data_IF_817422699198
#
_entry.id   IF_817422699198
#
_cell.length_a   1.000
_cell.length_b   1.000
_cell.length_c   1.000
_cell.angle_alpha   90.00
_cell.angle_beta   90.00
_cell.angle_gamma   90.00
#
_symmetry.space_group_name_H-M   'P 1'
#
loop_
_entity.id
_entity.type
_entity.pdbx_description
1 polymer ?
#
# COMPACT_ATOMS: atom_id res chain seq x y z
N UNK A 1 20.04 0.64 -14.63
CA UNK A 1 20.06 1.04 -12.83
C UNK A 1 20.81 -0.09 -12.23
N UNK A 2 21.36 0.68 -10.95
CA UNK A 2 22.09 -0.56 -10.32
C UNK A 2 21.39 -0.69 -9.27
N UNK A 3 21.68 -1.22 -8.26
CA UNK A 3 21.07 -1.39 -7.09
C UNK A 3 19.40 -1.24 -6.49
N UNK A 4 19.11 -1.84 -7.42
CA UNK A 4 17.05 -1.93 -7.83
C UNK A 4 17.05 -2.64 -6.78
N UNK A 5 16.14 -2.42 -5.75
CA UNK A 5 15.13 -3.04 -5.09
C UNK A 5 13.58 -3.33 -5.43
N UNK A 6 13.55 -4.50 -5.76
CA UNK A 6 11.98 -4.71 -6.44
C UNK A 6 11.07 -5.22 -5.14
N UNK A 7 9.96 -4.41 -4.94
CA UNK A 7 8.98 -4.76 -3.84
C UNK A 7 7.77 -5.16 -4.37
N UNK A 8 7.24 -6.47 -4.63
CA UNK A 8 6.41 -7.47 -4.81
C UNK A 8 5.31 -8.06 -4.12
N UNK A 9 3.99 -8.62 -4.15
CA UNK A 9 3.25 -8.72 -3.53
C UNK A 9 1.66 -8.79 -3.70
N UNK A 10 0.73 -9.03 -2.98
CA UNK A 10 -0.27 -8.56 -2.99
C UNK A 10 -0.38 -6.86 -1.98
N UNK A 11 -0.46 -7.18 -0.65
CA UNK A 11 -0.57 -6.04 0.50
C UNK A 11 0.62 -5.51 1.17
N UNK A 12 0.63 -4.46 0.63
CA UNK A 12 2.04 -3.51 1.79
C UNK A 12 3.35 -3.26 0.78
N UNK A 13 3.28 -3.87 -0.20
CA UNK A 13 4.63 -3.27 -1.26
C UNK A 13 4.59 -1.43 -0.61
N UNK A 14 3.66 -0.69 -1.03
CA UNK A 14 4.37 0.67 -0.89
C UNK A 14 4.54 1.17 0.72
N UNK A 15 3.85 0.15 1.42
CA UNK A 15 4.32 0.80 2.91
C UNK A 15 5.46 0.29 3.42
N UNK A 16 6.17 -1.06 2.64
CA UNK A 16 7.14 -1.48 3.23
C UNK A 16 8.98 -0.79 2.02
N UNK A 17 8.34 -0.43 1.03
CA UNK A 17 8.65 0.28 0.15
C UNK A 17 9.22 1.39 0.57
N UNK A 18 8.11 2.28 1.36
CA UNK A 18 8.59 3.62 1.75
C UNK A 18 9.29 3.61 3.25
N UNK A 19 8.80 2.90 4.09
CA UNK A 19 9.55 2.50 5.11
C UNK A 19 11.31 2.02 4.65
N UNK A 20 11.83 1.34 3.99
CA UNK A 20 13.05 1.30 3.45
C UNK A 20 13.14 2.62 3.05
N UNK A 21 12.67 3.56 2.00
CA UNK A 21 13.01 4.68 1.29
C UNK A 21 13.33 5.61 2.58
N UNK A 22 12.61 6.07 3.47
CA UNK A 22 12.87 6.57 4.70
C UNK A 22 14.34 5.87 5.24
N UNK A 23 13.96 5.03 5.61
CA UNK A 23 15.62 4.65 6.66
C UNK A 23 17.00 4.90 5.83
N UNK A 24 17.08 4.60 4.31
CA UNK A 24 17.90 4.87 3.40
C UNK A 24 17.94 6.50 3.52
N UNK A 25 17.17 7.06 3.46
CA UNK A 25 17.33 9.04 2.82
C UNK A 25 17.74 9.62 4.67
N UNK A 26 17.37 8.63 5.53
CA UNK A 26 17.69 9.39 7.15
C UNK A 26 19.29 9.20 7.37
N UNK A 27 19.50 7.88 6.70
CA UNK A 27 21.36 7.85 6.79
C UNK A 27 21.81 8.50 5.35
N UNK A 28 21.09 9.27 4.79
CA UNK A 28 22.32 10.71 4.17
C UNK A 28 22.49 9.54 2.39
N UNK A 29 21.98 8.94 2.39
CA UNK A 29 22.07 8.16 1.07
C UNK A 29 20.81 8.48 0.27
N UNK A 30 20.57 8.40 -1.08
CA UNK A 30 19.32 8.98 -1.88
C UNK A 30 19.13 7.84 -2.43
N UNK A 31 17.76 7.95 -2.75
CA UNK A 31 17.00 6.88 -3.52
C UNK A 31 15.99 7.76 -4.84
N UNK A 32 16.06 7.08 -5.96
CA UNK A 32 14.77 7.15 -6.52
C UNK A 32 13.20 5.98 -6.13
N UNK A 33 12.83 6.25 -6.52
CA UNK A 33 11.17 5.44 -6.13
C UNK A 33 10.38 5.34 -7.11
N UNK A 34 9.71 3.83 -7.36
CA UNK A 34 8.64 4.07 -8.45
C UNK A 34 7.47 3.05 -7.96
N UNK A 35 6.31 4.18 -8.00
CA UNK A 35 5.15 3.35 -6.73
C UNK A 35 3.68 3.15 -7.85
N UNK A 36 3.12 2.70 -7.18
CA UNK A 36 1.66 2.14 -7.84
C UNK A 36 0.71 1.58 -6.61
N UNK A 37 -0.81 2.44 -7.07
CA UNK A 37 -1.21 3.23 -7.53
C UNK A 37 -0.73 5.05 -7.19
N UNK A 38 -0.57 6.15 -7.93
CA UNK A 38 -0.50 7.05 -7.28
C UNK A 38 -1.71 7.38 -6.27
N UNK A 39 -1.27 8.37 -5.06
CA UNK A 39 -2.78 8.64 -4.53
C UNK A 39 -3.64 9.84 -5.12
N UNK A 40 -2.80 11.25 -5.24
CA UNK A 40 -3.65 12.23 -5.64
C UNK A 40 -3.10 12.84 -7.19
N UNK A 41 -1.59 12.77 -7.77
CA UNK A 41 -0.98 13.24 -8.79
C UNK A 41 -0.22 12.20 -9.18
N UNK A 42 -0.42 11.82 -11.11
CA UNK A 42 0.38 10.87 -11.22
C UNK A 42 2.24 11.06 -10.85
N UNK A 43 2.73 12.43 -10.56
CA UNK A 43 3.98 12.41 -10.29
C UNK A 43 4.03 12.04 -9.25
N UNK A 44 3.55 11.68 -8.47
CA UNK A 44 3.92 10.95 -7.33
C UNK A 44 4.38 9.30 -6.99
N UNK A 45 4.20 8.84 -8.40
CA UNK A 45 4.75 7.86 -8.65
C UNK A 45 5.92 7.72 -9.25
N UNK A 46 6.64 9.04 -8.96
CA UNK A 46 8.32 9.25 -9.91
C UNK A 46 9.09 10.07 -8.92
N UNK A 47 9.32 9.56 -7.79
CA UNK A 47 10.45 10.42 -7.11
C UNK A 47 12.11 9.68 -7.47
N UNK A 48 13.03 11.05 -7.58
CA UNK A 48 14.11 11.34 -7.94
C UNK A 48 14.66 11.70 -7.35
N UNK A 49 15.16 11.06 -5.85
CA UNK A 49 15.74 11.61 -4.91
C UNK A 49 15.38 12.74 -4.29
N UNK A 50 15.08 13.61 -4.72
CA UNK A 50 14.83 15.22 -3.59
C UNK A 50 13.08 15.55 -4.03
N UNK A 51 12.61 15.12 -5.07
CA UNK A 51 11.18 15.75 -5.95
C UNK A 51 10.47 14.42 -6.68
N UNK A 52 9.68 14.90 -6.98
CA UNK A 52 8.83 14.34 -8.04
C UNK A 52 9.13 14.73 -9.40
N UNK A 53 9.28 14.08 -10.36
CA UNK A 53 8.89 14.31 -11.84
C UNK A 53 7.50 15.74 -12.07
N UNK A 54 8.64 16.26 -12.79
CA UNK A 54 7.53 17.75 -13.67
C UNK A 54 6.70 17.05 -14.31
N UNK A 55 5.16 17.47 -15.10
CA UNK A 55 4.64 17.36 -16.14
C UNK A 55 5.49 17.56 -17.71
N UNK A 56 6.59 18.19 -17.08
CA UNK A 56 7.39 18.56 -18.11
C UNK A 56 8.37 17.12 -18.91
N UNK A 57 9.15 16.46 -17.50
CA UNK A 57 9.99 15.70 -17.73
C UNK A 57 9.03 14.41 -18.33
N UNK A 58 7.41 13.64 -17.86
CA UNK A 58 7.01 12.83 -17.92
C UNK A 58 6.53 13.09 -19.70
N UNK A 59 6.08 14.76 -19.78
CA UNK A 59 5.61 14.64 -21.54
C UNK A 59 6.92 14.15 -22.60
N UNK A 60 8.24 15.07 -21.97
CA UNK A 60 9.25 14.74 -22.87
C UNK A 60 9.76 13.00 -22.96
N UNK A 61 10.01 12.19 -22.08
CA UNK A 61 9.55 10.71 -21.52
C UNK A 61 8.92 10.32 -22.56
N UNK A 62 7.15 10.18 -22.56
CA UNK A 62 6.44 9.82 -23.67
C UNK A 62 6.66 10.23 -25.01
N UNK A 63 7.15 11.58 -25.50
CA UNK A 63 7.88 11.73 -26.45
C UNK A 63 8.83 11.38 -27.17
N UNK A 64 9.56 10.68 -26.07
CA UNK A 64 11.14 9.75 -26.52
C UNK A 64 10.55 8.08 -26.87
N UNK A 65 9.58 7.92 -25.96
CA UNK A 65 8.92 6.38 -26.22
C UNK A 65 8.17 6.32 -27.51
N UNK A 66 7.38 7.20 -28.09
CA UNK A 66 6.82 7.63 -29.12
C UNK A 66 7.18 7.34 -30.44
N UNK A 67 8.52 7.68 -30.45
CA UNK A 67 9.61 7.74 -31.51
C UNK A 67 9.98 5.88 -31.61
N UNK A 68 9.69 5.02 -30.64
CA UNK A 68 10.21 3.63 -30.92
C UNK A 68 9.05 2.91 -31.39
N UNK A 69 7.86 3.68 -31.52
CA UNK A 69 6.54 3.01 -32.62
C UNK A 69 6.16 1.15 -32.15
N UNK A 70 6.25 1.25 -30.77
CA UNK A 70 6.25 -0.18 -30.16
C UNK A 70 4.82 0.18 -29.11
N UNK A 71 3.68 -0.84 -29.09
CA UNK A 71 2.39 -1.14 -28.61
C UNK A 71 3.46 -1.51 -27.20
N UNK A 72 3.06 0.28 -26.27
CA UNK A 72 2.51 -0.68 -24.93
C UNK A 72 1.89 0.09 -24.31
N UNK A 73 1.19 -0.85 -23.48
CA UNK A 73 0.31 -0.39 -22.27
C UNK A 73 0.66 0.70 -21.22
N UNK A 74 -0.55 1.38 -20.47
CA UNK A 74 0.06 2.39 -19.95
C UNK A 74 0.88 2.10 -18.21
N UNK A 75 1.20 0.47 -17.99
CA UNK A 75 1.67 0.55 -17.17
C UNK A 75 3.35 0.49 -17.34
N UNK A 76 3.56 0.03 -18.71
CA UNK A 76 5.03 -0.10 -19.27
C UNK A 76 5.45 1.47 -19.86
N UNK A 77 4.41 1.84 -20.24
CA UNK A 77 4.77 3.67 -20.53
C UNK A 77 5.24 4.38 -19.33
N UNK A 78 5.01 3.98 -18.27
CA UNK A 78 5.00 4.47 -17.04
C UNK A 78 6.08 3.86 -16.31
N UNK A 79 6.41 2.41 -16.25
CA UNK A 79 8.05 2.09 -16.14
C UNK A 79 8.81 2.76 -16.83
N UNK A 80 8.85 2.65 -18.43
CA UNK A 80 10.23 3.15 -18.96
C UNK A 80 9.87 4.91 -18.85
N UNK A 81 9.42 5.89 -18.26
CA UNK A 81 9.33 6.79 -17.54
C UNK A 81 10.24 6.75 -16.77
N UNK A 82 9.88 5.73 -15.43
CA UNK A 82 10.47 6.08 -14.38
C UNK A 82 12.06 5.77 -14.93
N UNK A 83 12.50 4.55 -15.76
CA UNK A 83 14.04 4.24 -16.46
C UNK A 83 14.52 5.03 -16.98
N UNK A 84 13.89 5.79 -17.86
CA UNK A 84 14.86 7.30 -18.41
C UNK A 84 15.01 7.97 -17.58
N UNK A 85 14.03 8.60 -16.19
CA UNK A 85 14.16 9.74 -15.17
C UNK A 85 15.79 9.16 -14.78
N UNK A 86 14.89 7.74 -13.91
CA UNK A 86 16.39 7.04 -13.10
C UNK A 86 17.40 6.94 -13.55
N UNK A 87 17.91 6.80 -14.47
CA UNK A 87 18.93 6.06 -15.36
C UNK A 87 19.75 7.39 -15.40
N UNK A 88 19.07 8.66 -15.23
CA UNK A 88 19.87 9.96 -15.43
C UNK A 88 20.26 10.89 -13.82
N UNK A 89 20.21 10.13 -12.57
CA UNK A 89 20.20 10.25 -11.52
C UNK A 89 21.21 9.06 -11.12
N UNK A 90 22.31 10.61 -10.04
CA UNK A 90 23.62 9.57 -9.14
C UNK A 90 22.60 9.40 -8.04
N UNK A 91 22.05 8.45 -7.86
CA UNK A 91 21.63 7.45 -6.50
C UNK A 91 22.18 6.20 -5.97
N UNK A 92 21.89 6.06 -4.62
CA UNK A 92 22.57 4.85 -4.36
C UNK A 92 21.69 3.80 -4.33
N UNK A 93 20.37 4.14 -4.51
CA UNK A 93 19.24 2.74 -4.30
C UNK A 93 18.40 3.60 -5.23
N UNK A 94 17.73 2.30 -6.27
CA UNK A 94 16.19 2.31 -7.05
C UNK A 94 15.22 1.58 -6.33
N UNK A 95 13.96 2.41 -6.13
CA UNK A 95 12.63 1.35 -5.08
C UNK A 95 11.76 0.89 -5.75
N UNK A 96 11.45 -0.07 -6.60
CA UNK A 96 10.70 -0.25 -8.00
C UNK A 96 9.51 -1.33 -7.18
N UNK A 97 8.33 -0.38 -7.06
CA UNK A 97 7.12 -1.37 -6.63
C UNK A 97 6.43 -2.32 -7.86
N UNK A 98 6.62 -3.73 -8.27
CA UNK A 98 5.54 -4.08 -8.77
C UNK A 98 3.89 -3.87 -8.92
N UNK A 99 3.25 -3.84 -9.87
CA UNK A 99 2.06 -3.38 -10.21
C UNK A 99 1.43 -4.43 -9.40
N UNK A 100 1.05 -6.04 -10.22
CA UNK A 100 -0.12 -6.76 -10.45
C UNK A 100 0.40 -8.46 -10.27
N UNK A 101 0.70 -8.29 -10.94
CA UNK A 101 1.65 -10.15 -11.03
C UNK A 101 3.00 -9.75 -11.25
N UNK A 102 4.13 -10.53 -10.94
CA UNK A 102 5.41 -10.10 -11.25
C UNK A 102 5.75 -10.56 -12.48
N UNK A 103 5.41 -11.89 -13.11
CA UNK A 103 6.04 -12.63 -14.40
C UNK A 103 6.28 -12.08 -15.71
N UNK A 104 5.33 -11.37 -15.76
CA UNK A 104 4.99 -10.35 -17.24
C UNK A 104 4.85 -8.84 -16.61
N UNK A 105 5.47 -8.21 -15.54
CA UNK A 105 5.41 -7.48 -15.11
C UNK A 105 6.48 -6.59 -15.51
N UNK A 106 5.96 -4.87 -16.15
CA UNK A 106 6.97 -4.14 -16.66
C UNK A 106 8.31 -3.84 -15.62
N UNK A 107 8.04 -4.01 -13.97
CA UNK A 107 9.18 -3.82 -13.36
C UNK A 107 10.02 -5.67 -13.18
N UNK A 108 9.43 -6.13 -13.97
CA UNK A 108 10.45 -7.15 -13.79
C UNK A 108 11.85 -7.41 -15.24
N UNK A 109 12.47 -6.32 -15.24
CA UNK A 109 13.46 -5.96 -16.52
C UNK A 109 14.56 -5.59 -15.52
N UNK A 110 14.54 -6.09 -14.46
CA UNK A 110 15.86 -6.09 -14.19
C UNK A 110 16.89 -7.23 -13.71
N UNK A 111 17.80 -7.88 -14.77
CA UNK A 111 18.22 -8.95 -14.48
C UNK A 111 19.13 -8.96 -13.39
N UNK A 112 19.48 -8.29 -12.54
CA UNK A 112 20.72 -8.48 -11.47
C UNK A 112 20.18 -7.46 -10.08
N UNK A 113 18.85 -7.16 -9.51
CA UNK A 113 18.24 -6.60 -8.60
C UNK A 113 19.07 -7.07 -7.46
N UNK A 114 19.26 -5.95 -6.72
CA UNK A 114 20.58 -6.28 -5.24
C UNK A 114 19.68 -7.05 -4.54
N UNK A 115 18.23 -6.63 -3.83
CA UNK A 115 16.70 -7.31 -3.28
C UNK A 115 16.17 -7.57 -4.05
N UNK A 116 15.15 -8.38 -3.76
CA UNK A 116 13.55 -8.72 -4.34
C UNK A 116 12.72 -8.98 -3.31
N UNK A 117 12.19 -8.17 -2.46
CA UNK A 117 11.36 -8.01 -1.27
C UNK A 117 9.58 -8.42 -1.93
N UNK A 118 9.41 -9.87 -0.74
CA UNK A 118 7.83 -10.57 -0.94
C UNK A 118 7.30 -10.17 -0.23
N UNK A 119 6.39 -9.07 -0.06
CA UNK A 119 5.60 -8.67 1.29
C UNK A 119 4.17 -9.46 0.91
N UNK A 120 3.10 -9.55 1.85
CA UNK A 120 1.88 -10.53 2.02
C UNK A 120 1.28 -10.49 0.51
N UNK A 121 1.22 -11.99 0.35
CA UNK A 121 0.73 -12.69 -0.97
C UNK A 121 -0.98 -12.90 -0.20
N UNK A 122 -1.77 -12.76 -1.04
CA UNK A 122 -3.18 -13.19 -1.13
C UNK A 122 -3.79 -13.12 -2.46
N UNK A 123 -5.15 -13.55 -2.28
CA UNK A 123 -5.87 -14.04 -3.57
C UNK A 123 -6.55 -12.96 -4.15
N UNK A 124 -5.73 -12.06 -5.18
CA UNK A 124 -5.90 -10.81 -5.81
C UNK A 124 -5.46 -10.83 -6.98
N UNK A 125 -5.97 -9.59 -8.32
CA UNK A 125 -5.88 -9.78 -9.46
C UNK A 125 -6.09 -11.27 -10.00
N UNK A 126 -7.03 -12.15 -9.77
CA UNK A 126 -7.61 -13.11 -10.19
C UNK A 126 -8.21 -13.51 -11.63
N UNK A 127 -8.50 -12.13 -12.15
CA UNK A 127 -8.86 -11.51 -13.44
C UNK A 127 -7.72 -11.67 -14.58
N UNK A 128 -6.83 -11.57 -14.12
CA UNK A 128 -5.16 -12.05 -15.27
C UNK A 128 -5.07 -13.17 -15.20
N UNK A 129 -5.32 -14.15 -14.52
CA UNK A 129 -5.04 -15.79 -14.17
C UNK A 129 -6.14 -16.56 -15.02
N UNK A 130 -5.34 -17.67 -15.80
CA UNK A 130 -6.23 -18.93 -16.50
C UNK A 130 -6.92 -19.71 -15.28
N UNK A 131 -6.07 -19.74 -14.45
CA UNK A 131 -6.43 -20.64 -13.31
C UNK A 131 -6.57 -19.79 -11.96
N UNK A 132 -7.58 -19.48 -11.23
CA UNK A 132 -8.08 -18.65 -10.05
C UNK A 132 -7.80 -18.92 -8.72
N UNK A 133 -6.61 -19.55 -8.81
CA UNK A 133 -6.31 -20.38 -7.72
C UNK A 133 -4.73 -19.81 -7.06
N UNK A 134 -4.82 -19.68 -5.25
CA UNK A 134 -4.12 -19.21 -4.73
C UNK A 134 -2.48 -19.73 -5.26
N UNK A 135 -2.17 -20.59 -5.57
CA UNK A 135 -0.94 -21.33 -6.40
C UNK A 135 -0.55 -20.65 -7.56
N UNK A 136 -1.55 -20.40 -8.55
CA UNK A 136 -1.20 -19.37 -9.59
C UNK A 136 -0.75 -18.12 -9.23
N UNK A 137 -1.59 -16.97 -8.26
CA UNK A 137 -1.14 -16.48 -7.59
C UNK A 137 0.75 -16.47 -7.07
N UNK A 138 0.29 -17.12 -6.25
CA UNK A 138 1.82 -17.26 -5.46
C UNK A 138 2.79 -17.36 -7.04
N UNK A 139 3.06 -18.09 -7.77
CA UNK A 139 3.74 -18.93 -9.03
C UNK A 139 3.91 -17.27 -9.60
N UNK A 140 3.16 -16.37 -10.29
CA UNK A 140 3.04 -15.48 -11.15
C UNK A 140 3.44 -14.23 -10.09
N UNK A 141 3.95 -14.39 -9.14
CA UNK A 141 4.28 -13.51 -8.31
C UNK A 141 5.71 -13.58 -7.71
N UNK A 142 6.48 -15.49 -8.05
CA UNK A 142 7.82 -15.41 -7.08
C UNK A 142 8.02 -16.34 -8.01
N UNK A 143 7.56 -17.06 -8.78
CA UNK A 143 8.36 -18.41 -9.94
C UNK A 143 9.04 -17.54 -10.57
N UNK A 144 9.64 -15.92 -10.78
CA UNK A 144 9.93 -15.41 -11.86
C UNK A 144 11.19 -14.53 -11.02
N UNK A 145 11.42 -14.71 -10.09
CA UNK A 145 12.45 -14.26 -9.39
C UNK A 145 13.94 -14.17 -10.24
N UNK A 146 14.64 -13.13 -10.48
CA UNK A 146 16.36 -13.57 -10.54
C UNK A 146 16.80 -14.30 -10.06
N UNK A 147 17.80 -14.82 -10.02
CA UNK A 147 18.68 -15.62 -9.44
C UNK A 147 19.93 -14.90 -8.74
N UNK A 148 20.76 -15.11 -7.74
CA UNK A 148 22.05 -14.76 -7.32
C UNK A 148 21.37 -13.24 -6.78
N UNK A 149 20.51 -13.24 -6.21
CA UNK A 149 20.24 -12.09 -5.18
C UNK A 149 20.03 -12.04 -4.03
N UNK A 150 19.56 -10.49 -3.54
CA UNK A 150 18.87 -11.35 -1.87
C UNK A 150 17.26 -11.25 -1.63
N UNK A 151 16.32 -12.23 -1.33
CA UNK A 151 15.52 -12.56 -1.84
C UNK A 151 14.65 -12.29 0.00
N UNK A 152 13.66 -11.18 0.26
CA UNK A 152 13.03 -10.75 1.81
C UNK A 152 11.70 -11.53 1.61
N UNK A 153 11.86 -12.35 2.10
CA UNK A 153 10.20 -13.06 2.29
C UNK A 153 9.28 -12.22 3.50
N UNK A 154 8.58 -11.43 3.94
CA UNK A 154 7.97 -10.83 4.27
C UNK A 154 6.63 -12.06 5.54
N UNK A 155 5.80 -11.21 6.36
CA UNK A 155 4.92 -12.18 7.26
C UNK A 155 3.53 -12.82 6.23
N UNK A 156 3.40 -13.92 6.23
CA UNK A 156 2.59 -15.22 5.16
C UNK A 156 2.01 -16.08 6.30
N UNK A 157 0.55 -15.93 5.15
CA UNK A 157 -0.14 -17.30 5.90
C UNK A 157 0.84 -18.59 5.78
N UNK A 158 0.63 -19.77 6.95
CA UNK A 158 1.25 -21.04 6.90
C UNK A 158 1.20 -21.19 5.49
N UNK A 159 -0.36 -21.59 4.63
CA UNK A 159 -0.11 -22.37 3.10
C UNK A 159 0.52 -21.48 2.45
N UNK A 160 0.48 -20.06 2.44
CA UNK A 160 1.27 -19.88 1.61
C UNK A 160 2.87 -19.67 1.62
N UNK A 161 3.32 -19.80 2.76
CA UNK A 161 4.55 -19.71 3.28
C UNK A 161 5.21 -20.86 2.51
N UNK A 162 4.56 -22.47 2.20
CA UNK A 162 4.47 -23.34 1.85
C UNK A 162 5.09 -23.27 0.56
N UNK A 163 3.91 -22.99 0.25
CA UNK A 163 3.47 -22.02 -1.94
C UNK A 163 4.28 -21.36 -1.86
N UNK A 164 5.32 -20.15 -1.74
CA UNK A 164 6.30 -19.80 -1.67
C UNK A 164 7.70 -20.58 -1.71
N UNK A 165 8.18 -21.41 -0.86
CA UNK A 165 9.19 -21.84 -0.64
C UNK A 165 9.28 -23.20 -1.62
N UNK A 166 8.20 -23.51 -1.94
CA UNK A 166 7.91 -24.56 -3.42
C UNK A 166 8.62 -24.23 -4.71
N UNK A 167 7.67 -23.05 -4.57
CA UNK A 167 8.41 -22.09 -5.93
C UNK A 167 10.05 -21.40 -6.00
N UNK A 168 10.25 -21.49 -4.88
CA UNK A 168 12.10 -20.98 -4.84
C UNK A 168 13.15 -21.90 -4.26
N UNK A 169 12.37 -23.08 -4.10
CA UNK A 169 13.09 -24.75 -3.73
C UNK A 169 14.55 -24.34 -5.11
N UNK A 170 14.42 -24.12 -6.62
CA UNK A 170 15.66 -23.95 -6.81
C UNK A 170 15.97 -22.71 -7.38
N UNK A 171 15.58 -21.66 -6.78
CA UNK A 171 16.25 -20.41 -7.05
C UNK A 171 17.51 -20.10 -6.25
N UNK A 172 18.81 -19.81 -6.33
CA UNK A 172 20.17 -19.56 -6.58
C UNK A 172 20.41 -18.35 -5.77
N UNK A 173 19.30 -17.41 -5.10
CA UNK A 173 19.42 -16.01 -4.21
C UNK A 173 19.57 -16.64 -2.80
N UNK A 174 20.31 -16.10 -1.59
CA UNK A 174 19.66 -16.12 -0.39
C UNK A 174 18.19 -15.76 0.23
N UNK A 175 18.26 -15.97 0.57
CA UNK A 175 16.52 -16.52 1.01
C UNK A 175 16.66 -15.85 2.68
N UNK A 176 16.01 -14.39 2.79
CA UNK A 176 15.80 -14.52 4.19
C UNK A 176 13.90 -14.85 4.07
N UNK A 177 13.69 -15.82 5.09
CA UNK A 177 12.67 -16.11 5.66
C UNK A 177 12.04 -15.39 6.52
N UNK A 178 10.05 -15.20 6.93
CA UNK A 178 10.12 -14.14 8.09
C UNK A 178 10.70 -14.61 9.65
N UNK A 179 11.10 -15.82 9.48
CA UNK A 179 11.48 -16.42 10.87
C UNK A 179 12.73 -16.08 11.39
N UNK A 180 13.50 -15.08 10.40
CA UNK A 180 14.54 -14.23 10.65
C UNK A 180 14.65 -13.44 11.32
N UNK A 181 13.71 -12.54 11.89
CA UNK A 181 12.64 -11.60 12.36
C UNK A 181 11.54 -11.75 13.11
N UNK A 182 11.02 -10.75 13.96
CA UNK A 182 9.90 -11.47 14.74
C UNK A 182 9.50 -9.51 15.14
N UNK A 183 8.07 -9.55 14.98
CA UNK A 183 7.18 -8.19 15.98
C UNK A 183 6.77 -9.18 17.15
N UNK A 184 7.14 -8.02 18.31
CA UNK A 184 6.79 -8.56 19.39
C UNK A 184 6.21 -7.81 20.18
N UNK A 185 5.14 -8.29 21.01
CA UNK A 185 4.30 -7.06 22.01
C UNK A 185 4.54 -7.16 23.19
N UNK A 186 4.74 -6.29 23.91
CA UNK A 186 4.99 -6.29 25.68
C UNK A 186 4.23 -5.27 26.09
N UNK A 187 3.48 -5.64 27.14
CA UNK A 187 2.88 -4.16 27.64
C UNK A 187 2.13 -3.31 26.97
N UNK A 188 1.73 -3.50 26.05
CA UNK A 188 1.00 -2.63 24.74
C UNK A 188 2.41 -1.66 23.91
N UNK A 189 3.64 -2.13 24.24
CA UNK A 189 4.90 -1.88 23.37
C UNK A 189 4.92 -2.34 22.30
N UNK A 190 5.38 -2.03 21.39
CA UNK A 190 5.89 -3.30 20.03
C UNK A 190 7.25 -3.19 19.64
N UNK A 191 7.89 -4.52 19.42
CA UNK A 191 9.80 -4.44 19.19
C UNK A 191 9.77 -5.12 18.17
N UNK A 192 11.15 -4.76 17.47
CA UNK A 192 11.40 -5.42 15.94
C UNK A 192 12.27 -6.43 16.91
N UNK A 193 12.77 -7.81 16.46
CA UNK A 193 13.84 -8.40 16.81
C UNK A 193 13.94 -9.23 15.96
N UNK A 194 15.50 -9.19 15.81
CA UNK A 194 16.09 -10.63 15.13
C UNK A 194 17.69 -10.98 16.27
N UNK A 195 18.35 -12.04 15.59
CA UNK A 195 19.33 -12.43 16.14
C UNK A 195 20.45 -11.69 16.88
N UNK A 196 20.48 -10.41 16.35
CA UNK A 196 21.99 -9.50 17.00
C UNK A 196 20.69 -7.64 17.51
N UNK A 197 19.38 -7.11 16.97
CA UNK A 197 18.74 -6.63 17.30
C UNK A 197 17.55 -6.54 17.69
N UNK A 198 17.45 -5.64 18.78
CA UNK A 198 15.92 -5.37 19.76
C UNK A 198 15.81 -4.27 19.60
N UNK A 199 14.71 -3.71 18.57
CA UNK A 199 14.09 -2.11 18.25
C UNK A 199 12.47 -1.85 18.96
N UNK A 200 12.60 -0.87 20.01
CA UNK A 200 10.79 -0.29 20.00
C UNK A 200 10.62 -0.04 19.07
N UNK A 201 9.89 -0.07 18.62
CA UNK A 201 8.94 0.39 17.82
C UNK A 201 7.93 1.77 18.19
N UNK A 202 8.02 3.06 18.07
CA UNK A 202 7.49 4.02 18.44
C UNK A 202 6.06 4.07 17.27
N UNK A 203 4.65 4.02 17.70
CA UNK A 203 3.85 3.27 16.56
C UNK A 203 2.61 4.70 16.46
N UNK A 204 2.90 5.70 16.75
CA UNK A 204 2.41 7.17 16.91
C UNK A 204 1.50 7.28 16.07
N UNK A 205 2.11 7.05 14.29
CA UNK A 205 1.39 7.11 13.26
C UNK A 205 0.97 5.57 12.53
N UNK A 206 1.42 5.03 13.75
CA UNK A 206 1.56 3.16 12.42
C UNK A 206 0.27 2.62 13.36
N UNK A 207 -0.75 2.39 13.09
CA UNK A 207 -1.99 1.63 13.89
C UNK A 207 -2.25 0.20 14.13
N UNK A 208 -1.87 -0.27 12.78
CA UNK A 208 -2.74 -2.05 12.68
C UNK A 208 -1.21 -2.58 12.48
N UNK A 209 -1.98 -4.18 12.87
CA UNK A 209 -0.74 -5.05 12.93
C UNK A 209 -0.04 -5.33 11.66
N UNK A 210 -0.70 -4.59 10.52
CA UNK A 210 -0.24 -5.17 9.06
C UNK A 210 1.27 -4.17 8.58
N UNK A 211 0.74 -3.27 9.42
CA UNK A 211 1.76 -1.90 8.82
C UNK A 211 2.86 -1.90 9.63
N UNK A 212 2.94 -2.52 11.49
CA UNK A 212 3.91 -3.19 11.88
C UNK A 212 4.79 -4.01 11.48
N UNK A 213 4.14 -5.05 10.60
CA UNK A 213 4.77 -6.72 10.17
C UNK A 213 5.34 -5.98 9.07
N UNK A 214 4.96 -4.96 7.74
CA UNK A 214 5.68 -4.48 6.90
C UNK A 214 6.66 -3.43 7.38
N UNK A 215 6.55 -2.64 8.54
CA UNK A 215 7.77 -1.78 9.11
C UNK A 215 8.93 -2.66 10.13
N UNK A 216 8.32 -3.91 10.21
CA UNK A 216 9.69 -4.98 11.12
C UNK A 216 10.50 -5.47 9.35
N UNK A 217 9.61 -5.96 8.29
CA UNK A 217 9.76 -6.36 7.09
C UNK A 217 10.94 -5.04 6.68
N UNK A 218 10.68 -4.03 6.76
CA UNK A 218 11.62 -2.96 6.24
C UNK A 218 12.94 -2.56 6.77
N UNK A 219 12.43 -2.90 8.23
CA UNK A 219 13.82 -2.66 9.32
C UNK A 219 14.95 -4.01 9.22
N UNK A 220 14.66 -4.96 8.53
CA UNK A 220 15.27 -6.06 8.39
C UNK A 220 16.04 -5.58 7.31
N UNK A 221 16.02 -5.24 6.18
CA UNK A 221 16.02 -4.82 4.87
C UNK A 221 17.24 -3.78 4.95
N UNK A 222 16.65 -2.43 5.75
CA UNK A 222 17.32 -1.61 6.39
C UNK A 222 18.60 -2.26 7.20
N UNK A 223 18.50 -2.78 8.38
CA UNK A 223 19.62 -3.69 8.85
C UNK A 223 20.90 -4.27 8.52
N UNK A 224 20.25 -5.04 6.62
CA UNK A 224 20.92 -5.82 5.91
C UNK A 224 21.21 -4.94 4.89
N UNK A 225 20.93 -3.83 4.64
CA UNK A 225 21.92 -2.66 3.53
C UNK A 225 23.00 -1.95 4.55
N UNK A 226 23.07 -2.39 5.69
CA UNK A 226 23.73 -1.56 6.67
C UNK A 226 23.83 -0.04 7.48
N UNK A 227 22.59 -0.36 7.41
CA UNK A 227 21.72 1.49 7.63
C UNK A 227 21.80 1.25 9.35
N UNK A 228 22.83 2.33 9.63
CA UNK A 228 22.94 2.52 11.37
C UNK A 228 21.42 2.14 11.94
N UNK A 229 21.50 1.11 13.22
CA UNK A 229 20.46 1.07 14.14
C UNK A 229 19.88 2.35 15.02
N UNK A 230 20.86 3.12 15.58
CA UNK A 230 20.27 4.52 16.05
C UNK A 230 19.47 5.66 14.58
N UNK A 231 19.52 5.14 13.36
CA UNK A 231 19.28 6.26 12.42
C UNK A 231 17.71 5.87 11.99
N UNK A 232 17.90 3.98 12.00
CA UNK A 232 16.35 3.55 12.14
C UNK A 232 15.58 3.76 13.13
N UNK A 233 16.24 3.49 14.17
CA UNK A 233 15.09 4.16 15.75
C UNK A 233 14.75 5.38 15.47
N UNK A 234 15.30 6.33 15.27
CA UNK A 234 14.83 7.86 15.51
C UNK A 234 13.69 8.31 14.38
N UNK A 235 13.58 6.93 13.00
CA UNK A 235 13.08 7.66 11.84
C UNK A 235 11.85 6.94 11.89
N UNK A 236 12.00 6.16 12.71
CA UNK A 236 10.37 5.30 13.07
C UNK A 236 9.08 6.39 13.46
N UNK A 237 9.34 7.49 14.19
CA UNK A 237 8.51 8.28 14.89
C UNK A 237 7.80 8.95 13.72
N UNK A 238 8.72 9.27 12.28
CA UNK A 238 8.38 10.42 11.75
C UNK A 238 7.59 8.70 10.31
N UNK A 239 7.70 8.44 10.20
CA UNK A 239 6.91 7.45 9.25
C UNK A 239 5.50 7.40 9.20
N UNK A 240 4.53 7.91 8.05
CA UNK A 240 3.67 7.92 8.24
C UNK A 240 2.65 7.41 6.88
N UNK A 241 1.90 6.86 6.33
CA UNK A 241 1.36 6.20 5.14
C UNK A 241 0.72 7.48 4.99
N UNK A 242 0.52 8.40 3.63
CA UNK A 242 -1.15 8.68 3.24
C UNK A 242 -2.02 7.83 2.61
N UNK A 243 -3.41 7.68 3.09
CA UNK A 243 -4.48 6.85 2.54
C UNK A 243 -4.05 5.81 3.19
N UNK A 244 -3.78 5.30 4.67
CA UNK A 244 -3.66 3.95 4.69
C UNK A 244 -3.62 4.64 6.60
N UNK A 245 -4.82 4.38 7.08
CA UNK A 245 -5.37 4.46 8.53
C UNK A 245 -4.82 5.67 8.88
N UNK A 246 -4.87 7.10 7.91
CA UNK A 246 -4.21 8.53 7.93
C UNK A 246 -5.89 9.08 9.13
N UNK A 247 -5.30 9.76 9.97
CA UNK A 247 -6.24 10.46 10.44
C UNK A 247 -5.82 11.78 10.66
N UNK A 248 -6.94 12.45 9.95
CA UNK A 248 -6.76 14.14 9.50
C UNK A 248 -7.45 14.67 10.82
N UNK A 249 -5.97 15.54 10.79
CA UNK A 249 -5.51 16.47 12.16
C UNK A 249 -5.50 17.79 11.74
N UNK A 250 -5.61 18.30 10.89
CA UNK A 250 -6.20 19.47 9.73
C UNK A 250 -6.20 19.49 8.61
N UNK A 251 -6.91 21.00 7.89
CA UNK A 251 -7.04 20.85 6.89
C UNK A 251 -8.89 21.22 6.92
N UNK A 252 -9.31 21.73 5.18
CA UNK A 252 -10.63 22.27 4.92
C UNK A 252 -11.69 21.13 5.91
N UNK A 253 -11.51 20.41 5.68
CA UNK A 253 -12.22 19.21 5.85
C UNK A 253 -12.55 19.18 7.09
N UNK A 254 -11.20 18.92 8.01
CA UNK A 254 -11.15 19.10 9.65
C UNK A 254 -12.08 19.75 10.21
N UNK A 255 -11.69 20.89 9.72
CA UNK A 255 -12.39 22.51 10.00
C UNK A 255 -14.23 22.33 10.08
N UNK A 256 -14.97 21.82 9.15
CA UNK A 256 -15.80 21.13 9.07
C UNK A 256 -16.71 20.45 10.10
N UNK A 257 -15.54 19.49 10.43
CA UNK A 257 -16.28 18.53 11.56
C UNK A 257 -16.33 19.28 13.43
N UNK A 258 -16.92 18.79 13.46
CA UNK A 258 -17.22 19.14 15.41
C UNK A 258 -16.18 18.57 15.98
N UNK A 259 -15.57 19.61 17.05
CA UNK A 259 -14.16 19.20 17.88
C UNK A 259 -14.84 17.85 18.53
N UNK A 260 -15.35 17.00 18.38
CA UNK A 260 -15.51 15.89 19.33
C UNK A 260 -15.12 14.94 18.37
N UNK A 261 -15.26 15.04 16.56
CA UNK A 261 -15.46 14.06 15.43
C UNK A 261 -14.21 13.60 15.38
N UNK A 262 -13.61 12.55 14.71
CA UNK A 262 -12.21 12.43 14.00
C UNK A 262 -12.67 11.72 13.03
N UNK A 263 -11.95 11.69 11.58
CA UNK A 263 -11.98 11.27 10.54
C UNK A 263 -10.68 10.52 10.00
N UNK A 264 -10.95 9.28 9.78
CA UNK A 264 -9.78 8.52 9.45
C UNK A 264 -10.03 7.76 7.79
N UNK A 265 -9.01 8.35 6.99
CA UNK A 265 -9.02 7.53 5.71
C UNK A 265 -8.20 6.23 5.20
N UNK A 266 -8.58 5.47 4.38
CA UNK A 266 -8.03 4.48 4.77
C UNK A 266 -8.38 3.58 2.82
N UNK A 267 -7.04 3.54 1.95
CA UNK A 267 -7.74 2.85 1.13
C UNK A 267 -7.24 1.38 0.64
N UNK A 268 -8.11 0.94 1.68
CA UNK A 268 -8.08 -0.69 1.67
C UNK A 268 -9.61 -1.12 0.63
N UNK A 269 -9.53 -1.63 -0.26
CA UNK A 269 -10.27 -2.30 -0.85
C UNK A 269 -10.31 -3.62 -1.81
N UNK A 270 -9.85 -4.58 -0.58
CA UNK A 270 -9.51 -5.81 -1.36
C UNK A 270 -9.76 -6.54 0.64
N UNK A 271 -10.36 -7.81 0.36
CA UNK A 271 -10.88 -8.76 1.52
C UNK A 271 -10.30 -8.72 2.67
N UNK A 272 -8.55 -9.10 2.18
CA UNK A 272 -7.56 -8.84 3.10
C UNK A 272 -7.57 -7.42 3.85
N UNK A 273 -6.98 -6.57 3.37
CA UNK A 273 -7.04 -5.37 3.97
C UNK A 273 -8.11 -4.62 4.53
N UNK A 274 -9.07 -5.15 4.09
CA UNK A 274 -10.59 -4.67 5.18
C UNK A 274 -10.71 -5.83 6.26
N UNK A 275 -9.95 -6.73 6.16
CA UNK A 275 -10.01 -7.65 7.50
C UNK A 275 -8.80 -7.18 8.55
N UNK A 276 -7.78 -6.62 7.86
CA UNK A 276 -6.70 -5.84 8.97
C UNK A 276 -7.74 -4.52 9.27
N UNK A 277 -8.34 -3.48 8.67
CA UNK A 277 -9.00 -2.48 8.86
C UNK A 277 -10.19 -2.64 9.84
N UNK A 278 -10.72 -3.75 9.83
CA UNK A 278 -11.84 -4.01 11.02
C UNK A 278 -11.53 -4.59 12.36
N UNK A 279 -10.57 -5.15 12.17
CA UNK A 279 -9.43 -5.75 13.28
C UNK A 279 -8.95 -4.74 13.80
N UNK A 280 -8.67 -3.68 13.25
CA UNK A 280 -8.14 -2.27 14.23
C UNK A 280 -9.47 -1.39 14.26
N UNK A 281 -10.15 -1.55 13.98
CA UNK A 281 -11.71 -0.56 14.09
C UNK A 281 -12.86 -0.90 15.35
N UNK A 282 -12.11 -2.33 15.51
CA UNK A 282 -13.01 -3.37 16.84
C UNK A 282 -12.36 -2.98 18.03
N UNK A 283 -10.95 -2.42 18.04
CA UNK A 283 -10.66 -2.21 19.20
C UNK A 283 -11.18 -0.60 19.64
N UNK A 284 -11.19 0.41 18.53
CA UNK A 284 -12.12 1.75 18.72
C UNK A 284 -13.07 1.26 19.97
N UNK A 285 -13.23 2.12 21.03
CA UNK A 285 -14.68 2.23 21.70
C UNK A 285 -15.68 3.43 21.35
N UNK A 286 -15.26 4.82 20.04
CA UNK A 286 -16.12 4.99 19.85
C UNK A 286 -16.96 4.69 18.98
N UNK A 287 -18.49 5.72 18.75
CA UNK A 287 -19.70 5.25 17.25
C UNK A 287 -18.42 5.75 16.05
N UNK A 288 -18.56 4.34 15.18
CA UNK A 288 -17.89 4.54 13.91
C UNK A 288 -18.89 4.80 13.26
N UNK A 289 -18.53 5.75 11.81
CA UNK A 289 -19.23 5.53 10.68
C UNK A 289 -18.53 5.48 9.76
N UNK A 290 -18.95 5.12 7.99
CA UNK A 290 -17.92 5.24 6.94
C UNK A 290 -19.30 5.65 5.78
N UNK A 291 -17.81 6.32 5.19
CA UNK A 291 -18.34 6.89 3.31
C UNK A 291 -17.41 5.50 2.77
N UNK A 292 -18.09 5.68 2.19
CA UNK A 292 -17.43 3.98 1.50
C UNK A 292 -17.87 4.23 -0.14
N UNK A 293 -16.70 4.14 -1.02
CA UNK A 293 -16.58 4.17 -2.40
C UNK A 293 -15.70 3.02 -3.03
N UNK A 294 -16.14 2.51 -4.14
CA UNK A 294 -15.07 1.23 -4.53
C UNK A 294 -15.46 1.59 -5.90
N UNK A 295 -14.30 1.02 -6.30
CA UNK A 295 -14.19 0.67 -8.11
C UNK A 295 -15.16 -0.57 -8.40
N UNK A 296 -15.31 -0.81 -9.91
CA UNK A 296 -15.79 -2.18 -10.52
C UNK A 296 -15.63 -3.19 -10.31
N UNK A 297 -13.95 -3.30 -10.27
CA UNK A 297 -12.92 -4.50 -10.60
C UNK A 297 -12.68 -4.89 -9.30
N UNK A 298 -13.44 -4.62 -7.90
CA UNK A 298 -13.11 -4.96 -6.73
C UNK A 298 -14.40 -6.23 -6.43
N UNK A 299 -13.94 -6.41 -4.94
CA UNK A 299 -15.21 -7.44 -4.44
C UNK A 299 -15.72 -7.15 -3.36
N UNK A 300 -17.03 -5.63 -3.37
CA UNK A 300 -17.63 -5.10 -2.55
C UNK A 300 -18.66 -5.69 -1.54
N UNK A 301 -18.88 -7.17 -2.01
CA UNK A 301 -19.34 -8.00 -1.24
C UNK A 301 -18.45 -8.88 -0.07
N UNK A 302 -17.72 -9.33 -0.32
CA UNK A 302 -16.64 -10.03 0.33
C UNK A 302 -15.72 -8.49 0.96
N UNK A 303 -15.24 -7.29 0.94
CA UNK A 303 -15.27 -6.60 1.37
C UNK A 303 -16.17 -5.76 2.90
N UNK A 304 -17.23 -5.85 2.18
CA UNK A 304 -18.34 -4.92 3.13
C UNK A 304 -18.31 -6.25 4.42
N UNK A 305 -18.50 -7.45 3.99
CA UNK A 305 -18.59 -8.24 5.06
C UNK A 305 -17.42 -7.97 6.37
N UNK A 306 -16.60 -7.39 6.20
CA UNK A 306 -15.64 -7.58 6.92
C UNK A 306 -15.71 -6.69 8.08
N UNK A 307 -16.58 -6.03 8.18
CA UNK A 307 -17.23 -4.69 8.56
C UNK A 307 -18.53 -4.91 9.49
N UNK A 308 -18.68 -6.04 9.31
CA UNK A 308 -20.12 -6.43 10.46
C UNK A 308 -20.24 -6.31 12.04
N UNK A 309 -21.02 -5.54 12.26
CA UNK A 309 -21.58 -4.53 13.76
C UNK A 309 -20.29 -3.53 13.87
N UNK A 310 -19.32 -3.40 13.30
CA UNK A 310 -18.69 -1.92 13.17
C UNK A 310 -19.27 -1.05 12.95
N UNK A 311 -20.02 -0.63 12.20
CA UNK A 311 -20.56 0.86 11.28
C UNK A 311 -22.00 1.22 12.30
N UNK A 312 -22.23 1.96 12.85
CA UNK A 312 -23.61 2.47 12.89
C UNK A 312 -24.44 3.12 11.61
N UNK A 313 -23.83 3.44 10.53
CA UNK A 313 -24.42 3.70 9.17
C UNK A 313 -23.20 4.46 8.66
N UNK A 314 -23.27 3.44 7.01
CA UNK A 314 -22.28 3.61 6.32
C UNK A 314 -23.00 4.37 4.90
N UNK A 315 -22.44 5.95 4.96
CA UNK A 315 -23.01 6.83 3.48
C UNK A 315 -21.92 6.06 2.30
N UNK A 316 -22.74 5.44 0.85
CA UNK A 316 -22.36 5.15 -0.34
C UNK A 316 -22.10 6.25 -1.23
N UNK A 317 -21.03 6.46 -1.75
CA UNK A 317 -20.52 7.80 -2.94
C UNK A 317 -20.20 7.11 -3.76
N UNK A 318 -20.30 7.51 -5.42
CA UNK A 318 -19.66 7.43 -6.47
C UNK A 318 -18.42 8.23 -6.31
N UNK A 319 -17.18 7.86 -6.89
CA UNK A 319 -15.57 8.27 -6.85
C UNK A 319 -15.72 9.35 -8.04
N UNK A 320 -14.91 10.53 -7.93
CA UNK A 320 -15.35 11.73 -8.53
C UNK A 320 -14.11 11.71 -9.83
N UNK A 321 -14.77 11.79 -10.94
CA UNK A 321 -13.74 11.96 -12.31
C UNK A 321 -13.17 10.53 -12.15
N UNK A 322 -14.39 9.25 -11.74
CA UNK A 322 -13.65 8.07 -12.22
C UNK A 322 -14.98 7.39 -12.56
N UNK A 323 -14.54 6.79 -14.01
CA UNK A 323 -15.59 6.37 -15.16
C UNK A 323 -15.75 5.19 -14.48
N UNK A 324 -15.05 4.28 -13.69
CA UNK A 324 -15.24 2.73 -13.51
C UNK A 324 -15.08 2.30 -12.22
N UNK A 325 -15.77 3.54 -11.07
CA UNK A 325 -16.07 3.49 -10.02
C UNK A 325 -17.39 2.77 -10.33
N UNK A 326 -18.39 2.08 -8.81
CA UNK A 326 -19.36 1.36 -8.42
C UNK A 326 -20.37 2.88 -8.25
N UNK A 327 -21.72 2.70 -8.64
CA UNK A 327 -22.77 3.74 -8.54
C UNK A 327 -23.01 4.09 -7.03
N UNK A 328 -23.23 4.76 -6.10
CA UNK A 328 -23.42 5.35 -4.94
C UNK A 328 -24.81 4.14 -4.44
N UNK A 329 -25.63 4.01 -5.57
CA UNK A 329 -26.81 2.97 -5.34
C UNK A 329 -26.51 1.11 -5.48
N UNK A 330 -25.73 1.12 -6.38
CA UNK A 330 -25.19 -0.30 -6.28
C UNK A 330 -24.52 -0.88 -5.20
N UNK A 331 -24.00 0.16 -4.83
CA UNK A 331 -22.80 0.16 -3.37
C UNK A 331 -24.24 -0.25 -2.37
N UNK A 332 -25.05 1.13 -1.73
CA UNK A 332 -26.05 0.93 -1.16
C UNK A 332 -26.93 -0.48 -1.14
N UNK A 333 -26.98 -1.23 -2.22
CA UNK A 333 -27.70 -2.11 -2.30
C UNK A 333 -27.12 -3.24 -1.79
N UNK A 334 -25.63 -3.50 -2.06
CA UNK A 334 -25.01 -4.36 -1.44
C UNK A 334 -24.58 -4.42 -0.08
N UNK A 335 -24.57 -3.49 0.35
CA UNK A 335 -24.47 -3.05 1.94
C UNK A 335 -25.93 -3.41 2.64
N UNK A 336 -27.24 -2.91 2.05
CA UNK A 336 -28.63 -3.65 2.61
C UNK A 336 -28.65 -4.84 2.69
N UNK A 337 -28.32 -5.68 1.58
CA UNK A 337 -27.73 -6.92 1.17
C UNK A 337 -27.40 -7.84 2.39
N UNK A 338 -26.19 -7.07 3.05
CA UNK A 338 -25.21 -7.47 4.16
C UNK A 338 -25.44 -7.15 5.46
N UNK A 339 -26.90 -6.43 5.79
CA UNK A 339 -27.37 -5.91 6.93
C UNK A 339 -26.74 -4.38 7.57
N UNK A 340 -26.76 -3.78 6.59
CA UNK A 340 -26.25 -2.88 7.35
C UNK A 340 -26.88 -1.55 7.42
N UNK A 341 -27.06 -0.82 8.18
CA UNK A 341 -27.82 0.53 8.05
C UNK A 341 -26.73 1.12 7.07
N UNK A 342 -27.37 1.47 5.50
CA UNK A 342 -27.05 2.52 4.61
C UNK A 342 -27.95 3.37 3.93
N UNK A 343 -27.25 4.53 3.55
CA UNK A 343 -27.63 5.57 2.91
C UNK A 343 -27.16 5.90 1.25
N UNK A 344 -27.28 6.77 0.14
CA UNK A 344 -26.56 6.97 -0.34
C UNK A 344 -26.21 8.99 -0.35
N UNK A 345 -25.46 9.27 -0.76
CA UNK A 345 -25.23 10.64 -1.45
C UNK A 345 -24.50 10.80 -2.51
N UNK A 346 -24.56 12.31 -3.40
CA UNK A 346 -24.26 12.37 -4.30
C UNK A 346 -22.33 12.85 -4.39
N UNK A 347 -21.95 13.20 -3.17
CA UNK A 347 -20.43 13.17 -3.15
C UNK A 347 -20.53 12.96 -1.56
N UNK A 348 -18.83 13.61 -1.34
CA UNK A 348 -18.26 13.47 -0.01
C UNK A 348 -19.00 14.41 0.90
N UNK A 349 -18.91 15.56 0.52
CA UNK A 349 -19.63 16.68 1.37
C UNK A 349 -20.82 16.34 1.69
N UNK A 350 -21.74 15.96 0.67
CA UNK A 350 -23.18 15.61 1.28
C UNK A 350 -23.70 14.01 2.19
N UNK A 351 -22.43 13.15 2.07
CA UNK A 351 -21.95 12.24 3.04
C UNK A 351 -22.09 13.05 4.37
N UNK A 352 -20.83 13.55 4.34
CA UNK A 352 -20.40 14.28 5.51
C UNK A 352 -21.30 15.11 6.60
N UNK A 353 -22.16 15.95 5.91
CA UNK A 353 -23.44 16.49 6.23
C UNK A 353 -24.28 15.37 7.16
N UNK A 354 -24.59 14.13 6.18
CA UNK A 354 -25.55 13.32 7.19
C UNK A 354 -24.66 12.39 7.58
N UNK A 355 -23.75 12.51 8.37
CA UNK A 355 -23.16 12.29 9.35
C UNK A 355 -22.65 12.80 10.89
N UNK A 356 -22.69 14.12 10.15
CA UNK A 356 -21.49 15.00 11.29
C UNK A 356 -22.63 15.68 12.41
N UNK A 357 -21.88 15.23 13.71
CA UNK A 357 -22.90 15.63 14.95
C UNK A 357 -22.10 16.00 16.00
N UNK A 358 -22.39 16.74 16.86
CA UNK A 358 -21.69 16.95 18.21
C UNK A 358 -21.24 15.99 19.01
N UNK A 359 -21.50 14.63 18.71
CA UNK A 359 -21.27 13.60 19.52
C UNK A 359 -20.25 12.69 19.48
N UNK A 360 -19.38 12.68 19.63
CA UNK A 360 -18.00 11.95 19.91
C UNK A 360 -18.18 10.40 18.93
N UNK A 361 -17.28 10.55 17.93
CA UNK A 361 -17.19 9.69 16.50
C UNK A 361 -16.49 9.45 15.72
N UNK A 362 -16.21 8.61 14.89
CA UNK A 362 -15.08 8.28 14.14
C UNK A 362 -15.55 8.21 12.84
N UNK A 363 -15.06 8.28 12.03
CA UNK A 363 -15.55 9.05 10.21
C UNK A 363 -14.92 7.95 9.28
N UNK A 364 -15.05 7.43 8.63
CA UNK A 364 -14.25 6.12 8.51
C UNK A 364 -14.06 6.18 6.62
N UNK A 365 -13.41 7.01 6.18
CA UNK A 365 -13.57 7.15 4.19
C UNK A 365 -12.79 5.99 3.80
N UNK A 366 -13.46 4.72 3.10
CA UNK A 366 -13.21 3.18 3.21
C UNK A 366 -13.40 2.96 1.35
N UNK A 367 -12.57 1.79 0.96
CA UNK A 367 -12.85 1.27 -0.37
C UNK A 367 -12.24 2.01 -1.28
N UNK A 368 -11.42 2.47 -1.28
CA UNK A 368 -10.48 3.46 -2.73
C UNK A 368 -9.71 4.26 -2.50
N UNK A 369 -8.48 4.03 -2.75
CA UNK A 369 -7.52 5.20 -2.91
C UNK A 369 -7.99 5.69 -3.65
N UNK A 370 -8.36 6.19 -5.17
CA UNK A 370 -8.86 6.74 -5.61
C UNK A 370 -9.72 8.07 -4.45
N UNK A 371 -10.93 7.21 -4.18
CA UNK A 371 -11.85 7.98 -3.54
C UNK A 371 -11.18 8.92 -2.31
N UNK A 372 -9.67 8.36 -1.77
CA UNK A 372 -9.39 8.93 -0.74
C UNK A 372 -8.06 10.31 -1.34
N UNK A 373 -7.40 9.77 -2.24
CA UNK A 373 -6.75 10.93 -3.32
C UNK A 373 -8.08 12.17 -3.32
N UNK A 374 -9.15 11.75 -3.69
CA UNK A 374 -9.91 12.94 -4.04
C UNK A 374 -10.34 13.76 -2.92
N UNK A 375 -10.68 12.98 -1.56
CA UNK A 375 -10.50 14.05 -0.03
C UNK A 375 -9.53 14.61 0.31
N UNK A 376 -8.05 14.12 0.01
CA UNK A 376 -6.98 14.50 0.62
C UNK A 376 -6.68 16.21 -0.92
N UNK A 377 -7.13 15.83 -1.60
CA UNK A 377 -7.65 17.32 -2.89
C UNK A 377 -7.68 18.18 -2.59
N UNK A 378 -9.49 17.67 -1.96
CA UNK A 378 -10.50 18.71 -1.19
C UNK A 378 -9.88 19.31 0.37
N UNK A 379 -9.30 18.94 1.21
CA UNK A 379 -8.57 19.09 2.31
C UNK A 379 -7.83 20.37 2.78
#
# INVERSE_FOLDING_TARGET
LNNVINFLGSSGKFTTLYSVKCFIEANKQTTTAYISPSLRDIKERFWMGERYLTYKEIRQSIRLIKKLKVPLTIFEVLTVIYIINASKQDTDYHLVEAGALFAKDSTNVFDFPLAQVIVNINKQHLNFLKRKTLDEVVYQKVGFLSNFTQVYVGKQRPNVLTKIKKNLKNNKSKINYPNTWKLIKKNKLFFYKDKKNKIKLNTKNIHSKGLLENLCHAIKIALDLKIDRRVIEKTIPSISFEGRFQYLKKGKIKNKLHNNEQIMLDGAHAEADAKNLANYLRNIKVPKYAVWAMMKNKEPDLFIKKFKGIFKKIITIPIENEKNCMSAKDLKSIGKKNQFNVEKANNFNEAIKKISSPEKKLINCIGSLYNVGNILNIN
#
